data_IF_497883311140
#
_entry.id   IF_497883311140
#
_cell.length_a   1.000
_cell.length_b   1.000
_cell.length_c   1.000
_cell.angle_alpha   90.00
_cell.angle_beta   90.00
_cell.angle_gamma   90.00
#
_symmetry.space_group_name_H-M   'P 1'
#
loop_
_entity.id
_entity.type
_entity.pdbx_description
1 polymer ?
#
# COMPACT_ATOMS: atom_id res chain seq x y z
N UNK A 1 16.01 18.59 -2.92
CA UNK A 1 16.15 20.61 -2.74
C UNK A 1 14.84 20.86 -2.01
N UNK A 2 13.51 20.70 -2.04
CA UNK A 2 12.90 21.05 -1.57
C UNK A 2 12.80 21.55 -0.05
N UNK A 3 13.01 20.03 0.97
CA UNK A 3 13.31 20.12 1.92
C UNK A 3 14.41 20.68 2.65
N UNK A 4 15.90 20.82 2.06
CA UNK A 4 16.57 21.64 2.65
C UNK A 4 16.43 23.54 2.17
N UNK A 5 15.13 23.63 1.52
CA UNK A 5 15.16 25.30 1.28
C UNK A 5 13.90 25.43 2.61
N UNK A 6 13.29 24.55 2.85
CA UNK A 6 12.00 24.39 3.89
C UNK A 6 12.42 24.12 5.68
N UNK A 7 13.77 23.63 5.62
CA UNK A 7 14.09 23.37 7.03
C UNK A 7 15.56 23.89 7.39
N UNK A 8 16.41 24.70 5.80
CA UNK A 8 17.90 25.02 6.45
C UNK A 8 18.67 24.57 7.21
N UNK A 9 19.03 25.09 8.43
CA UNK A 9 20.16 24.79 9.35
C UNK A 9 19.29 23.25 10.19
N UNK A 10 18.13 22.93 9.91
CA UNK A 10 16.97 22.12 10.76
C UNK A 10 16.96 20.75 9.79
N UNK A 11 17.39 20.94 8.92
CA UNK A 11 17.30 20.39 7.13
C UNK A 11 17.77 18.58 8.16
N UNK A 12 18.77 18.67 8.43
CA UNK A 12 19.86 17.34 8.96
C UNK A 12 18.34 16.48 9.97
N UNK A 13 18.34 17.03 11.00
CA UNK A 13 17.73 16.86 12.00
C UNK A 13 16.46 16.50 11.75
N UNK A 14 15.33 17.26 10.50
CA UNK A 14 14.23 16.52 10.39
C UNK A 14 14.38 15.35 9.10
N UNK A 15 14.98 15.34 8.58
CA UNK A 15 15.70 14.25 7.62
C UNK A 15 15.92 13.10 8.24
N UNK A 16 16.74 13.10 9.77
CA UNK A 16 17.11 11.79 10.19
C UNK A 16 15.21 11.40 11.35
N UNK A 17 14.66 12.78 11.84
CA UNK A 17 13.60 12.07 12.46
C UNK A 17 12.40 11.64 11.52
N UNK A 18 12.39 11.25 10.22
CA UNK A 18 11.75 11.58 9.40
C UNK A 18 11.74 10.36 8.47
N UNK A 19 13.11 10.20 8.49
CA UNK A 19 13.78 8.69 8.03
C UNK A 19 13.36 7.55 8.86
N UNK A 20 13.99 7.88 10.40
CA UNK A 20 13.48 6.89 11.88
C UNK A 20 11.91 6.54 11.69
N UNK A 21 11.33 7.58 11.24
CA UNK A 21 9.45 7.21 11.63
C UNK A 21 9.51 6.43 10.43
N UNK A 22 9.29 6.35 9.00
CA UNK A 22 9.06 5.91 7.51
C UNK A 22 9.88 4.78 7.71
N UNK A 23 11.03 4.34 8.44
CA UNK A 23 11.94 3.14 8.47
C UNK A 23 10.95 2.24 9.53
N UNK A 24 9.80 2.94 10.58
CA UNK A 24 9.10 2.41 11.62
C UNK A 24 8.35 1.71 11.61
N UNK A 25 7.62 2.65 9.91
CA UNK A 25 6.28 2.14 9.43
C UNK A 25 6.02 0.07 8.95
N UNK A 26 5.05 -0.50 9.38
CA UNK A 26 4.90 -1.45 8.56
C UNK A 26 4.35 -1.41 7.44
N UNK A 27 5.38 -2.26 6.43
CA UNK A 27 5.55 -2.30 5.02
C UNK A 27 3.75 -2.65 4.56
N UNK A 28 2.67 -3.52 5.27
CA UNK A 28 2.02 -4.21 5.36
C UNK A 28 1.33 -4.31 6.26
N UNK A 29 -0.07 -4.70 5.95
CA UNK A 29 -0.82 -5.30 7.11
C UNK A 29 -1.77 -6.62 6.32
N UNK A 30 -1.72 -7.53 7.03
CA UNK A 30 -2.72 -8.47 6.91
C UNK A 30 -3.37 -8.79 8.00
N UNK A 31 -4.76 -8.67 7.65
CA UNK A 31 -5.91 -9.03 8.41
C UNK A 31 -6.66 -10.21 8.96
N UNK A 32 -6.83 -10.72 9.95
CA UNK A 32 -7.49 -11.60 10.40
C UNK A 32 -8.73 -12.40 9.26
N UNK A 33 -9.36 -11.49 9.02
CA UNK A 33 -10.59 -11.54 7.85
C UNK A 33 -9.74 -11.41 6.10
N UNK A 34 -8.43 -11.75 6.03
CA UNK A 34 -7.54 -12.49 4.88
C UNK A 34 -7.92 -10.90 4.12
N UNK A 35 -7.72 -10.16 4.17
CA UNK A 35 -7.75 -8.95 4.13
C UNK A 35 -6.26 -8.29 4.00
N UNK A 36 -5.57 -7.94 2.96
CA UNK A 36 -4.57 -7.68 2.87
C UNK A 36 -4.38 -5.75 2.07
N UNK A 37 -3.64 -5.01 3.49
CA UNK A 37 -3.06 -3.71 3.33
C UNK A 37 -1.52 -3.25 2.89
N UNK A 38 -1.32 -2.42 1.60
CA UNK A 38 -0.25 -2.12 1.64
C UNK A 38 0.01 -0.80 0.42
N UNK A 39 0.55 -0.27 0.61
CA UNK A 39 1.15 0.64 -0.68
C UNK A 39 0.46 0.53 -1.84
N UNK A 40 1.72 -0.70 -2.33
CA UNK A 40 1.42 -1.49 -3.57
C UNK A 40 1.68 -2.59 -3.72
N UNK A 41 1.86 -3.49 -4.64
CA UNK A 41 2.02 -4.75 -4.82
C UNK A 41 3.52 -4.90 -5.75
N UNK A 42 4.07 -6.33 -5.99
CA UNK A 42 5.08 -6.48 -7.06
C UNK A 42 4.67 -6.17 -8.18
N UNK A 43 4.77 -5.70 -9.03
CA UNK A 43 4.69 -6.32 -10.82
C UNK A 43 4.58 -7.40 -11.37
N UNK A 44 3.70 -8.34 -12.02
CA UNK A 44 3.92 -9.40 -12.54
C UNK A 44 5.71 -9.98 -12.78
N UNK A 45 6.04 -9.21 -13.65
CA UNK A 45 7.70 -9.50 -13.42
C UNK A 45 8.29 -9.86 -12.28
N UNK A 46 8.35 -9.49 -10.96
CA UNK A 46 8.69 -9.17 -10.30
C UNK A 46 8.63 -10.35 -9.11
N UNK A 47 7.07 -11.00 -9.34
CA UNK A 47 6.47 -11.67 -8.60
C UNK A 47 7.67 -13.29 -7.75
N UNK A 48 7.99 -13.66 -9.41
CA UNK A 48 9.21 -14.77 -8.83
C UNK A 48 10.26 -14.20 -7.95
N UNK A 49 10.84 -13.25 -7.67
CA UNK A 49 11.87 -12.50 -7.14
C UNK A 49 11.51 -12.28 -5.45
N UNK A 50 10.08 -11.80 -5.47
CA UNK A 50 9.43 -11.20 -4.44
C UNK A 50 9.52 -12.32 -3.04
N UNK A 51 10.57 -11.58 -2.27
CA UNK A 51 11.28 -11.86 -0.96
C UNK A 51 10.39 -11.86 -0.18
N UNK A 52 9.28 -12.44 0.53
CA UNK A 52 8.73 -12.99 1.89
C UNK A 52 9.37 -12.42 3.12
N UNK A 53 10.76 -12.72 3.33
CA UNK A 53 11.88 -12.55 4.45
C UNK A 53 11.13 -11.12 5.03
N UNK A 54 11.26 -10.30 4.17
CA UNK A 54 11.33 -8.82 4.24
C UNK A 54 9.84 -8.80 5.53
N UNK A 55 9.22 -9.73 5.59
CA UNK A 55 8.15 -9.22 6.54
C UNK A 55 8.42 -9.83 8.35
N UNK A 56 9.58 -10.08 8.11
CA UNK A 56 10.46 -11.52 9.72
C UNK A 56 11.55 -10.40 9.87
N UNK A 57 11.89 -9.38 9.61
CA UNK A 57 13.23 -8.51 9.73
C UNK A 57 13.19 -6.88 9.29
N UNK A 58 13.55 -6.00 10.34
CA UNK A 58 13.23 -4.91 10.14
C UNK A 58 14.12 -4.37 8.83
N UNK A 59 13.68 -3.68 7.99
CA UNK A 59 13.63 -3.01 6.49
C UNK A 59 15.20 -1.75 6.67
N UNK A 60 15.69 -1.58 6.20
CA UNK A 60 16.82 -0.33 5.69
C UNK A 60 16.63 0.15 4.34
N UNK A 61 17.27 1.26 4.97
CA UNK A 61 17.03 2.27 3.52
C UNK A 61 17.69 1.55 2.07
N UNK A 62 18.66 0.56 2.22
CA UNK A 62 19.12 -0.60 0.88
C UNK A 62 18.20 -0.61 0.43
N UNK A 63 17.30 -1.33 1.34
CA UNK A 63 16.20 -2.68 1.19
C UNK A 63 14.81 -1.60 -0.02
N UNK A 64 15.13 -0.54 0.17
CA UNK A 64 14.20 0.57 -0.99
C UNK A 64 14.75 0.39 -2.20
N UNK A 65 16.03 0.37 -2.30
CA UNK A 65 16.33 0.33 -3.75
C UNK A 65 15.75 -1.09 -4.66
N UNK A 66 15.88 -0.65 -5.68
CA UNK A 66 15.45 -1.65 -7.21
C UNK A 66 16.66 -2.80 -6.56
N UNK A 67 16.34 -3.86 -7.37
CA UNK A 67 15.11 -4.00 -7.45
C UNK A 67 14.47 -5.33 -6.26
N UNK A 68 15.16 -4.51 -5.03
CA UNK A 68 14.53 -5.16 -3.52
C UNK A 68 13.46 -5.43 -3.35
N UNK A 69 12.87 -6.44 -2.57
CA UNK A 69 10.79 -6.57 -2.64
C UNK A 69 10.17 -5.26 -1.71
N UNK A 70 11.25 -4.46 -1.07
CA UNK A 70 10.30 -3.65 0.35
C UNK A 70 10.38 -2.32 -1.07
N UNK A 71 11.01 -2.24 -2.44
CA UNK A 71 11.28 -1.01 -3.16
C UNK A 71 9.79 -1.71 -4.11
N UNK A 72 9.61 -3.12 -4.45
CA UNK A 72 8.30 -3.63 -5.06
C UNK A 72 7.04 -3.19 -4.58
N UNK A 73 7.23 -3.28 -2.83
CA UNK A 73 5.98 -3.22 -2.06
C UNK A 73 5.49 -1.36 -2.00
N UNK A 74 6.37 -0.34 -2.69
CA UNK A 74 6.25 0.74 -2.50
C UNK A 74 6.14 1.50 -4.00
N UNK A 75 6.44 0.75 -5.07
CA UNK A 75 6.30 1.10 -6.18
C UNK A 75 6.14 0.21 -7.66
N UNK A 76 5.45 -0.62 -6.84
CA UNK A 76 5.12 -1.87 -7.70
C UNK A 76 3.76 -1.28 -8.68
N UNK A 77 3.63 -1.77 -10.28
CA UNK A 77 2.33 -1.66 -10.96
C UNK A 77 2.75 -2.66 -11.48
N UNK A 78 1.13 -2.67 -12.33
CA UNK A 78 0.89 -3.54 -13.67
C UNK A 78 0.85 -5.13 -13.12
N UNK A 79 -0.11 -5.28 -12.30
CA UNK A 79 -0.34 -6.75 -11.91
C UNK A 79 -1.87 -7.30 -12.89
N UNK A 80 -1.25 -7.96 -13.42
CA UNK A 80 -2.41 -8.69 -14.08
C UNK A 80 -3.15 -9.82 -13.27
N UNK A 81 -4.89 -10.22 -13.34
CA UNK A 81 -5.42 -10.74 -13.18
C UNK A 81 -4.31 -12.33 -12.45
N UNK A 82 -3.72 -12.59 -13.46
CA UNK A 82 -3.02 -14.07 -12.94
C UNK A 82 -2.39 -13.88 -11.44
N UNK A 83 -1.62 -12.60 -11.89
CA UNK A 83 -0.43 -12.39 -10.94
C UNK A 83 -0.74 -11.99 -9.44
N UNK A 84 -2.33 -11.39 -9.34
CA UNK A 84 -2.92 -11.08 -8.46
C UNK A 84 -3.26 -12.38 -7.87
N UNK A 85 -3.59 -13.40 -8.76
CA UNK A 85 -4.50 -14.47 -8.33
C UNK A 85 -2.73 -15.35 -7.12
N UNK A 86 -1.51 -15.43 -8.00
CA UNK A 86 -0.80 -15.68 -7.31
C UNK A 86 -0.17 -15.21 -6.05
N UNK A 87 -0.09 -13.64 -6.24
CA UNK A 87 0.49 -13.04 -4.92
C UNK A 87 -0.93 -13.56 -3.46
N UNK A 88 -1.95 -13.37 -3.82
CA UNK A 88 -3.38 -13.83 -2.88
C UNK A 88 -2.79 -15.11 -2.09
N UNK A 89 -2.53 -16.30 -2.95
CA UNK A 89 -1.87 -17.01 -2.52
C UNK A 89 -0.90 -17.49 -2.19
N UNK A 90 0.10 -16.63 -2.40
CA UNK A 90 2.06 -16.60 -1.82
C UNK A 90 1.77 -15.68 -0.23
N UNK A 91 0.84 -14.92 0.07
CA UNK A 91 0.27 -13.84 1.03
C UNK A 91 -1.00 -14.19 1.72
N UNK A 92 -1.65 -15.43 1.51
CA UNK A 92 -2.70 -16.37 2.35
C UNK A 92 -3.62 -15.49 1.95
N UNK A 93 -4.18 -14.60 1.19
CA UNK A 93 -5.01 -13.46 1.41
C UNK A 93 -6.04 -13.48 0.28
N UNK A 94 -7.18 -12.89 0.59
CA UNK A 94 -8.05 -12.88 -0.05
C UNK A 94 -8.56 -11.56 -1.20
N UNK A 95 -8.06 -10.54 -1.29
CA UNK A 95 -8.75 -8.95 -0.96
C UNK A 95 -7.43 -8.24 -0.65
N UNK A 96 -7.01 -7.64 -1.62
CA UNK A 96 -6.01 -6.26 -2.01
C UNK A 96 -6.65 -4.98 -1.51
N UNK A 97 -6.43 -4.13 -0.71
CA UNK A 97 -6.44 -2.91 -0.30
C UNK A 97 -5.10 -2.08 -0.71
N UNK A 98 -5.25 -1.31 -2.32
CA UNK A 98 -3.93 -1.10 -2.60
C UNK A 98 -4.08 1.03 -2.87
N UNK A 99 -3.03 1.44 -1.89
CA UNK A 99 -2.83 3.37 -2.76
C UNK A 99 -2.26 3.40 -4.15
N UNK A 100 -1.02 3.95 -3.93
CA UNK A 100 0.20 4.43 -5.04
C UNK A 100 -0.64 5.19 -6.12
N UNK A 101 -1.38 4.60 -6.59
CA UNK A 101 -2.02 4.92 -8.07
C UNK A 101 -3.33 5.76 -7.84
N UNK A 102 -3.11 7.32 -8.27
CA UNK A 102 -3.92 7.95 -8.37
C UNK A 102 -5.21 7.71 -8.90
N UNK A 103 -6.12 8.10 -8.39
CA UNK A 103 -7.74 7.51 -8.90
C UNK A 103 -8.57 9.25 -8.90
N UNK A 104 -8.89 9.36 -9.63
CA UNK A 104 -10.33 10.75 -10.42
C UNK A 104 -11.21 10.80 -9.34
N UNK A 105 -11.77 9.56 -9.08
CA UNK A 105 -13.16 9.20 -8.49
C UNK A 105 -12.64 8.87 -7.14
N UNK A 106 -11.20 9.03 -6.56
CA UNK A 106 -11.37 8.44 -5.04
C UNK A 106 -10.64 7.17 -4.88
N UNK A 107 -11.28 6.28 -5.77
CA UNK A 107 -11.32 4.74 -5.49
C UNK A 107 -11.60 4.04 -7.04
N UNK A 108 -10.93 2.61 -7.36
CA UNK A 108 -11.48 1.92 -8.43
C UNK A 108 -11.34 0.48 -7.82
N UNK A 109 -12.44 -0.12 -8.32
CA UNK A 109 -12.60 -1.94 -8.28
C UNK A 109 -11.52 -2.27 -9.18
N UNK A 110 -9.89 -2.17 -9.34
CA UNK A 110 -8.83 -2.15 -10.33
C UNK A 110 -8.79 -4.38 -10.90
N UNK A 111 -9.71 -4.74 -9.73
CA UNK A 111 -9.80 -6.53 -10.08
C UNK A 111 -11.00 -6.72 -9.54
N UNK A 112 -11.41 -8.25 -9.36
CA UNK A 112 -12.39 -9.01 -8.70
C UNK A 112 -11.83 -9.20 -7.01
N UNK A 113 -10.73 -8.78 -7.61
CA UNK A 113 -10.01 -8.98 -5.40
C UNK A 113 -9.28 -7.62 -5.33
N UNK A 114 -9.59 -6.86 -5.80
CA UNK A 114 -8.09 -5.65 -5.66
C UNK A 114 -9.06 -4.33 -5.33
N UNK A 115 -9.26 -3.33 -4.81
CA UNK A 115 -9.16 -2.29 -4.34
C UNK A 115 -8.28 -1.37 -4.59
N UNK A 116 -8.28 -0.09 -5.04
CA UNK A 116 -7.13 0.87 -4.78
C UNK A 116 -8.61 1.97 -4.43
N UNK A 117 -7.25 2.75 -3.44
CA UNK A 117 -8.01 3.87 -2.85
C UNK A 117 -6.90 5.10 -2.50
N UNK A 118 -7.60 6.32 -3.01
CA UNK A 118 -7.03 7.56 -3.05
C UNK A 118 -7.19 8.71 -2.11
N UNK A 119 -6.37 9.07 -1.61
CA UNK A 119 -6.67 10.30 -0.55
C UNK A 119 -6.39 11.85 -0.57
N UNK A 120 -5.41 11.95 -1.77
CA UNK A 120 -4.67 13.08 -1.69
C UNK A 120 -5.45 14.27 -2.43
N UNK A 121 -6.40 14.48 -2.85
CA UNK A 121 -7.63 15.35 -3.04
C UNK A 121 -8.93 15.05 -2.86
N UNK A 122 -9.80 16.37 -3.27
CA UNK A 122 -10.62 16.48 -2.40
C UNK A 122 -12.35 15.26 -2.72
N UNK A 123 -11.58 14.10 -4.14
CA UNK A 123 -12.54 13.20 -4.15
C UNK A 123 -12.04 11.87 -3.67
N UNK A 124 -10.70 12.11 -2.57
CA UNK A 124 -10.17 11.02 -1.95
C UNK A 124 -11.27 10.28 -1.08
N UNK A 125 -10.88 9.03 -0.39
CA UNK A 125 -12.03 7.82 -0.09
C UNK A 125 -11.34 7.87 1.72
N UNK A 126 -11.72 7.33 2.28
CA UNK A 126 -11.39 6.60 3.17
C UNK A 126 -12.15 4.88 3.62
N UNK A 127 -11.76 4.26 3.99
CA UNK A 127 -12.60 2.95 4.59
C UNK A 127 -12.93 2.27 5.41
N UNK A 128 -13.75 2.15 6.05
CA UNK A 128 -13.78 1.44 7.07
C UNK A 128 -14.71 0.05 6.97
N UNK A 129 -14.50 -0.99 7.34
CA UNK A 129 -14.66 -2.10 7.65
C UNK A 129 -13.96 -3.02 9.03
N UNK A 130 -14.96 -4.16 9.19
CA UNK A 130 -15.24 -5.07 10.34
C UNK A 130 -14.35 -5.97 10.22
N UNK A 131 -13.30 -6.58 11.11
CA UNK A 131 -12.54 -7.62 11.81
C UNK A 131 -12.66 -8.93 10.76
N UNK A 132 -14.17 -8.28 11.84
CA UNK A 132 -14.64 -10.16 12.36
C UNK A 132 -15.62 -10.51 10.78
N UNK A 133 -15.87 -9.40 10.20
CA UNK A 133 -16.38 -10.18 9.09
C UNK A 133 -16.02 -10.50 7.78
N UNK A 134 -16.29 -11.18 6.88
CA UNK A 134 -15.95 -11.60 5.47
C UNK A 134 -16.22 -10.76 4.13
N UNK A 135 -15.69 -10.25 3.63
CA UNK A 135 -16.29 -9.62 2.45
C UNK A 135 -15.31 -9.81 0.50
N UNK A 136 -16.81 -9.39 -0.02
CA UNK A 136 -15.75 -9.35 -1.56
C UNK A 136 -14.99 -7.71 -1.66
N UNK A 137 -14.21 -7.74 -2.64
CA UNK A 137 -13.28 -6.36 -2.93
C UNK A 137 -15.05 -5.84 -3.12
N UNK A 138 -15.79 -6.42 -4.27
CA UNK A 138 -17.02 -5.61 -4.09
C UNK A 138 -17.65 -4.61 -3.10
N UNK A 139 -18.28 -5.77 -2.07
CA UNK A 139 -18.83 -5.45 -0.68
C UNK A 139 -18.32 -3.94 -0.02
N UNK A 140 -16.63 -4.17 -0.14
CA UNK A 140 -15.71 -2.89 0.62
C UNK A 140 -16.41 -1.97 -0.24
N UNK A 141 -16.63 -1.89 -1.44
CA UNK A 141 -16.94 -0.61 -2.31
C UNK A 141 -18.46 0.27 -1.60
N UNK A 142 -19.18 0.08 -1.09
CA UNK A 142 -20.54 -0.10 -0.35
C UNK A 142 -19.77 1.26 1.02
N UNK A 143 -18.35 0.72 1.72
CA UNK A 143 -17.81 1.06 2.41
C UNK A 143 -17.28 1.78 2.94
N UNK A 144 -17.34 3.03 1.84
CA UNK A 144 -16.38 4.01 1.03
C UNK A 144 -17.17 5.38 1.37
N UNK A 145 -16.24 5.93 2.12
CA UNK A 145 -16.74 7.26 3.35
C UNK A 145 -15.33 8.60 2.34
N UNK A 146 -16.07 9.42 1.50
CA UNK A 146 -15.54 10.67 0.79
C UNK A 146 -15.37 11.21 1.94
N UNK A 147 -13.92 11.98 1.62
CA UNK A 147 -13.18 12.59 2.70
C UNK A 147 -13.60 14.06 2.81
N UNK A 148 -14.46 14.17 1.75
CA UNK A 148 -15.32 15.67 1.84
C UNK A 148 -16.43 16.06 2.50
N UNK A 149 -16.93 14.69 2.73
CA UNK A 149 -18.45 14.22 3.63
C UNK A 149 -18.02 14.32 5.03
N UNK A 150 -16.85 14.11 5.73
CA UNK A 150 -15.99 14.19 7.10
C UNK A 150 -16.25 15.70 7.71
N UNK A 151 -17.19 16.05 9.15
CA UNK A 151 -17.21 17.02 9.13
C UNK A 151 -16.06 17.32 10.37
#
# INVERSE_FOLDING_TARGET
AAMRRQFENHYDEVYAAMTEYLLSQPLAIRCANRIWLSHSLPADRDIDQFDLSIFNRPFTLDDIERPNSVYQLTWGRRQSAEGLKRLAEMLDVDIFILGHQPQETGWTLAAPNTLIIASEHNFGCLLEFDLDKQYTARDLTDNLIPINTIE
#
